data_IF_845903918091
#
_entry.id   IF_845903918091
#
_cell.length_a   1.000
_cell.length_b   1.000
_cell.length_c   1.000
_cell.angle_alpha   90.00
_cell.angle_beta   90.00
_cell.angle_gamma   90.00
#
_symmetry.space_group_name_H-M   'P 1'
#
loop_
_entity.id
_entity.type
_entity.pdbx_description
1 polymer ?
#
# COMPACT_ATOMS: atom_id res chain seq x y z
N UNK A 1 -26.64 -28.52 0.39
CA UNK A 1 -25.77 -27.52 -0.90
C UNK A 1 -25.52 -25.88 -0.37
N UNK A 2 -24.85 -25.57 0.56
CA UNK A 2 -24.95 -24.29 1.07
C UNK A 2 -23.67 -23.71 -0.13
N UNK A 3 -24.00 -22.18 -0.43
CA UNK A 3 -22.79 -21.18 -1.24
C UNK A 3 -22.27 -21.25 -2.26
N UNK A 4 -22.90 -21.28 -3.31
CA UNK A 4 -22.22 -20.25 -4.30
C UNK A 4 -22.22 -18.59 -3.85
N UNK A 5 -23.09 -18.33 -3.05
CA UNK A 5 -22.82 -16.90 -3.08
C UNK A 5 -21.74 -16.29 -2.07
N UNK A 6 -21.18 -17.03 -1.28
CA UNK A 6 -19.54 -16.69 -0.48
C UNK A 6 -18.48 -16.50 -1.27
N UNK A 7 -18.43 -17.15 -2.80
CA UNK A 7 -17.64 -17.17 -3.68
C UNK A 7 -17.66 -15.98 -4.24
N UNK A 8 -18.88 -15.20 -4.55
CA UNK A 8 -18.58 -14.16 -5.53
C UNK A 8 -18.47 -12.98 -4.66
N UNK A 9 -18.46 -12.63 -3.34
CA UNK A 9 -18.32 -11.91 -2.45
C UNK A 9 -16.72 -11.83 -2.10
N UNK A 10 -16.22 -12.65 -2.35
CA UNK A 10 -14.75 -12.87 -2.19
C UNK A 10 -13.91 -12.16 -3.27
N UNK A 11 -14.57 -12.92 -4.50
CA UNK A 11 -14.27 -11.87 -5.87
C UNK A 11 -14.63 -10.90 -6.07
N UNK A 12 -15.80 -10.25 -5.86
CA UNK A 12 -15.88 -8.98 -5.93
C UNK A 12 -15.00 -7.72 -5.23
N UNK A 13 -15.22 -8.22 -3.95
CA UNK A 13 -13.81 -7.59 -2.60
C UNK A 13 -12.22 -7.48 -3.34
N UNK A 14 -11.75 -8.31 -3.98
CA UNK A 14 -10.93 -8.99 -4.26
C UNK A 14 -9.71 -7.73 -5.52
N UNK A 15 -11.06 -7.94 -6.49
CA UNK A 15 -10.90 -7.28 -7.55
C UNK A 15 -10.27 -5.76 -7.75
N UNK A 16 -10.91 -5.23 -6.82
CA UNK A 16 -10.46 -3.49 -6.71
C UNK A 16 -9.54 -3.25 -6.51
N UNK A 17 -9.19 -3.85 -4.74
CA UNK A 17 -8.22 -4.00 -4.16
C UNK A 17 -6.77 -4.54 -4.90
N UNK A 18 -6.42 -5.51 -5.42
CA UNK A 18 -5.57 -5.69 -6.93
C UNK A 18 -5.53 -4.62 -8.05
N UNK A 19 -6.43 -3.98 -8.13
CA UNK A 19 -6.66 -3.07 -9.20
C UNK A 19 -5.68 -1.72 -8.45
N UNK A 20 -5.99 -1.22 -7.30
CA UNK A 20 -4.81 -0.35 -6.56
C UNK A 20 -3.95 -0.48 -6.72
N UNK A 21 -3.00 -1.87 -5.83
CA UNK A 21 -2.22 -2.38 -6.20
C UNK A 21 -1.33 -2.12 -7.23
N UNK A 22 -1.93 -2.98 -8.03
CA UNK A 22 -0.87 -2.79 -9.51
C UNK A 22 -1.05 -1.28 -10.01
N UNK A 23 -1.77 -0.10 -9.94
CA UNK A 23 -2.12 1.19 -10.30
C UNK A 23 -0.70 1.80 -8.91
N UNK A 24 -1.14 1.55 -7.68
CA UNK A 24 0.57 1.94 -7.38
C UNK A 24 1.84 1.64 -7.37
N UNK A 25 2.16 0.40 -7.80
CA UNK A 25 3.29 -0.40 -8.63
C UNK A 25 3.37 -0.07 -9.45
N UNK A 26 2.83 0.39 -10.30
CA UNK A 26 3.19 0.69 -11.79
C UNK A 26 3.72 2.24 -12.29
N UNK A 27 3.40 3.20 -10.96
CA UNK A 27 3.47 4.29 -11.03
C UNK A 27 4.77 4.78 -10.00
N UNK A 28 5.42 3.70 -9.24
CA UNK A 28 6.46 3.61 -8.47
C UNK A 28 7.29 4.63 -8.78
N UNK A 29 8.12 3.83 -10.38
CA UNK A 29 9.40 4.37 -10.56
C UNK A 29 9.13 6.50 -11.23
N UNK A 30 7.75 6.34 -11.45
CA UNK A 30 7.78 7.79 -11.43
C UNK A 30 7.64 9.09 -10.53
N UNK A 31 7.02 7.96 -9.43
CA UNK A 31 7.18 8.29 -8.00
C UNK A 31 8.27 8.98 -7.50
N UNK A 32 9.29 7.76 -7.55
CA UNK A 32 10.63 7.79 -6.78
C UNK A 32 11.60 9.09 -8.12
N UNK A 33 11.49 9.25 -8.75
CA UNK A 33 11.77 10.08 -9.56
C UNK A 33 12.43 11.19 -8.51
N UNK A 34 11.16 11.76 -7.97
CA UNK A 34 10.93 12.61 -7.37
C UNK A 34 10.85 12.66 -5.75
N UNK A 35 10.96 11.20 -5.15
CA UNK A 35 10.83 11.29 -3.45
C UNK A 35 11.89 10.22 -3.35
N UNK A 36 12.91 10.01 -1.90
CA UNK A 36 13.67 9.65 -1.85
C UNK A 36 13.13 8.09 -0.89
N UNK A 37 13.77 6.93 -1.25
CA UNK A 37 13.04 6.10 -0.20
C UNK A 37 12.93 6.21 1.34
N UNK A 38 14.14 7.01 2.00
CA UNK A 38 14.19 7.53 3.07
C UNK A 38 13.04 8.92 3.66
N UNK A 39 11.96 9.11 2.58
CA UNK A 39 11.00 10.58 2.36
C UNK A 39 9.99 9.80 2.51
N UNK A 40 9.52 8.90 2.16
CA UNK A 40 8.21 8.30 2.05
C UNK A 40 8.70 7.00 2.86
N UNK A 41 9.29 6.75 3.50
CA UNK A 41 9.44 5.65 4.82
C UNK A 41 9.44 6.53 5.96
N UNK A 42 9.81 7.99 6.24
CA UNK A 42 9.20 8.89 7.14
C UNK A 42 7.88 9.29 7.18
N UNK A 43 7.31 9.41 5.84
CA UNK A 43 6.02 9.76 5.63
C UNK A 43 5.03 8.55 6.45
N UNK A 44 5.56 7.31 5.84
CA UNK A 44 4.76 5.81 6.24
C UNK A 44 4.53 6.14 8.22
N UNK A 45 5.65 6.31 8.80
CA UNK A 45 5.72 6.33 10.16
C UNK A 45 4.71 7.47 10.64
N UNK A 46 4.94 8.57 9.66
CA UNK A 46 4.38 10.07 10.20
C UNK A 46 2.44 9.51 10.16
N UNK A 47 2.40 8.64 9.25
CA UNK A 47 0.90 8.62 8.75
C UNK A 47 0.13 7.23 9.63
N UNK A 48 1.07 7.02 10.07
CA UNK A 48 0.82 5.91 11.23
C UNK A 48 0.68 6.20 12.59
N UNK A 49 0.91 7.42 12.83
CA UNK A 49 1.45 7.83 13.91
C UNK A 49 2.56 7.26 14.98
N UNK A 50 3.71 6.42 14.24
CA UNK A 50 4.65 5.89 14.97
C UNK A 50 5.27 6.57 15.67
N UNK A 51 6.00 7.17 16.59
CA UNK A 51 7.01 7.67 17.15
C UNK A 51 8.66 7.40 16.73
N UNK A 52 9.26 7.74 16.33
CA UNK A 52 10.80 7.66 15.62
C UNK A 52 11.81 8.28 16.43
N UNK A 53 12.90 8.11 16.68
CA UNK A 53 14.06 8.76 16.72
C UNK A 53 15.23 8.68 15.20
N UNK A 54 15.06 10.06 14.71
CA UNK A 54 15.90 10.13 13.45
C UNK A 54 17.65 9.38 13.37
N UNK A 55 17.82 9.31 14.69
CA UNK A 55 19.50 8.59 15.14
C UNK A 55 19.35 7.14 14.49
N UNK A 56 18.42 6.33 14.65
CA UNK A 56 18.40 4.76 14.27
C UNK A 56 17.17 4.61 13.41
N UNK A 57 16.86 5.54 12.87
CA UNK A 57 15.93 5.16 11.34
C UNK A 57 16.90 4.39 10.42
N UNK A 58 18.44 4.60 9.99
CA UNK A 58 18.83 4.34 8.89
C UNK A 58 20.00 3.67 9.62
#
# INVERSE_FOLDING_TARGET
MPSTHLSLHYHLALVPRIAGVTKYVLNQEEHHRGQTFQDEYLEILKLSAIEYDERYVW
#
